data_IF_580632576411
#
_entry.id   IF_580632576411
#
_cell.length_a   1.000
_cell.length_b   1.000
_cell.length_c   1.000
_cell.angle_alpha   90.00
_cell.angle_beta   90.00
_cell.angle_gamma   90.00
#
_symmetry.space_group_name_H-M   'P 1'
#
loop_
_entity.id
_entity.type
_entity.pdbx_description
1 polymer ?
#
# COMPACT_ATOMS: atom_id res chain seq x y z
N UNK A 1 42.79 -18.62 51.43
CA UNK A 1 41.77 -16.97 52.08
C UNK A 1 40.75 -16.55 51.11
N UNK A 2 39.73 -17.07 50.53
CA UNK A 2 38.62 -17.41 50.55
C UNK A 2 38.32 -15.40 49.88
N UNK A 3 37.71 -15.57 49.20
CA UNK A 3 36.81 -15.04 48.30
C UNK A 3 36.32 -15.30 46.58
N UNK A 4 35.25 -16.00 47.57
CA UNK A 4 34.40 -16.83 46.25
C UNK A 4 33.17 -16.53 46.89
N UNK A 5 32.21 -16.30 46.23
CA UNK A 5 30.63 -15.98 46.49
C UNK A 5 30.34 -14.46 46.45
N UNK A 6 29.58 -13.97 45.03
CA UNK A 6 27.94 -13.81 45.20
C UNK A 6 28.03 -12.90 43.54
N UNK A 7 27.57 -14.04 43.08
CA UNK A 7 27.08 -14.42 41.53
C UNK A 7 25.19 -14.59 41.71
N UNK A 8 24.34 -13.91 41.85
CA UNK A 8 23.49 -14.39 42.20
C UNK A 8 22.38 -13.59 41.65
N UNK A 9 21.41 -13.48 40.66
CA UNK A 9 20.37 -13.18 40.42
C UNK A 9 20.01 -11.50 39.65
N UNK A 10 20.20 -11.62 38.34
CA UNK A 10 19.14 -10.50 37.50
C UNK A 10 18.63 -11.24 36.78
N UNK A 11 17.63 -12.07 37.27
CA UNK A 11 16.86 -12.35 35.67
C UNK A 11 15.54 -11.41 36.29
N UNK A 12 15.78 -10.58 35.71
CA UNK A 12 14.39 -9.40 35.36
C UNK A 12 13.71 -9.84 34.54
N UNK A 13 12.76 -10.57 34.51
CA UNK A 13 11.79 -11.08 33.43
C UNK A 13 11.20 -9.56 33.19
N UNK A 14 11.26 -9.43 31.62
CA UNK A 14 10.49 -8.19 31.45
C UNK A 14 8.67 -8.53 31.06
N UNK A 15 8.29 -8.42 31.92
CA UNK A 15 6.81 -8.38 32.13
C UNK A 15 6.05 -7.80 30.71
N UNK A 16 5.60 -8.84 29.62
CA UNK A 16 5.10 -8.46 28.60
C UNK A 16 3.89 -7.75 28.96
N UNK A 17 3.87 -6.69 28.86
CA UNK A 17 2.32 -5.65 29.40
C UNK A 17 1.48 -6.24 28.44
N UNK A 18 0.61 -6.72 28.94
CA UNK A 18 -0.66 -7.80 28.01
C UNK A 18 -1.40 -5.94 27.97
N UNK A 19 -1.58 -5.92 26.36
CA UNK A 19 -2.72 -4.34 26.14
C UNK A 19 -3.62 -4.99 26.90
N UNK A 20 -4.62 -4.17 26.94
CA UNK A 20 -5.83 -3.92 27.61
C UNK A 20 -6.56 -4.74 26.43
N UNK A 21 -7.62 -5.56 26.83
CA UNK A 21 -8.51 -6.53 26.01
C UNK A 21 -9.17 -5.09 25.59
N UNK A 22 -9.19 -5.45 24.08
CA UNK A 22 -10.28 -4.16 23.33
C UNK A 22 -11.41 -4.34 23.61
N UNK A 23 -12.15 -3.82 24.03
CA UNK A 23 -14.16 -3.61 24.39
C UNK A 23 -14.62 -2.71 23.22
N UNK A 24 -15.78 -3.61 22.99
CA UNK A 24 -16.73 -3.15 22.00
C UNK A 24 -17.47 -1.98 22.72
N UNK A 25 -17.76 -1.19 21.56
CA UNK A 25 -18.35 0.16 21.02
C UNK A 25 -19.91 -0.12 21.30
N UNK A 26 -20.80 -0.04 21.64
CA UNK A 26 -22.02 -0.38 21.28
C UNK A 26 -22.55 0.43 20.57
N UNK A 27 -22.18 1.54 21.23
CA UNK A 27 -22.72 3.11 20.76
C UNK A 27 -22.01 3.50 19.32
N UNK A 28 -21.14 3.03 19.43
CA UNK A 28 -20.16 2.90 18.03
C UNK A 28 -21.25 3.09 16.53
N UNK A 29 -21.03 3.84 15.30
CA UNK A 29 -21.67 3.46 14.30
C UNK A 29 -21.23 2.28 13.54
N UNK A 30 -20.20 1.88 14.01
CA UNK A 30 -19.17 0.79 13.08
C UNK A 30 -19.76 -0.30 14.00
N UNK A 31 -20.45 -1.37 12.97
CA UNK A 31 -21.35 -2.99 13.28
C UNK A 31 -20.27 -3.86 14.11
N UNK A 32 -20.92 -3.98 15.53
CA UNK A 32 -19.62 -4.92 16.28
C UNK A 32 -19.37 -6.30 15.40
N UNK A 33 -19.59 -6.82 14.51
CA UNK A 33 -18.73 -7.38 14.01
C UNK A 33 -17.91 -6.99 13.20
N UNK A 34 -17.62 -5.61 12.56
CA UNK A 34 -16.65 -5.23 12.06
C UNK A 34 -15.51 -5.16 12.96
N UNK A 35 -15.79 -4.22 13.74
CA UNK A 35 -15.06 -3.96 15.48
C UNK A 35 -14.23 -5.25 15.79
N UNK A 36 -15.08 -6.73 15.88
CA UNK A 36 -14.17 -7.73 16.23
C UNK A 36 -13.57 -7.91 14.81
N UNK A 37 -13.46 -7.96 14.04
CA UNK A 37 -12.52 -7.99 12.71
C UNK A 37 -11.90 -7.25 12.68
N UNK A 38 -11.73 -6.18 12.49
CA UNK A 38 -10.31 -4.84 12.99
C UNK A 38 -9.66 -5.10 14.62
N UNK A 39 -9.99 -5.95 15.59
CA UNK A 39 -9.64 -6.04 16.33
C UNK A 39 -8.30 -7.54 16.52
N UNK A 40 -8.84 -8.33 15.76
CA UNK A 40 -8.85 -9.65 15.32
C UNK A 40 -7.67 -9.46 14.09
N UNK A 41 -7.75 -9.08 13.18
CA UNK A 41 -7.00 -8.20 12.03
C UNK A 41 -5.78 -7.64 12.79
N UNK A 42 -5.87 -6.83 13.55
CA UNK A 42 -4.88 -5.54 14.19
C UNK A 42 -3.85 -7.20 14.98
N UNK A 43 -4.13 -7.95 15.51
CA UNK A 43 -3.44 -8.82 16.57
C UNK A 43 -2.93 -9.61 15.39
N UNK A 44 -3.34 -10.18 14.16
CA UNK A 44 -2.62 -10.87 13.00
C UNK A 44 -1.72 -9.93 12.61
N UNK A 45 -1.45 -8.73 12.20
CA UNK A 45 -0.49 -7.33 12.03
C UNK A 45 0.61 -7.65 12.92
N UNK A 46 -0.10 -7.26 14.38
CA UNK A 46 1.13 -6.98 15.15
C UNK A 46 1.82 -8.36 15.99
N UNK A 47 1.79 -9.53 15.11
CA UNK A 47 2.52 -10.69 15.50
C UNK A 47 1.21 -11.43 16.82
N UNK A 48 0.73 -11.07 17.77
CA UNK A 48 0.01 -11.46 18.64
C UNK A 48 -0.97 -12.58 18.17
N UNK A 49 -1.38 -12.94 17.18
CA UNK A 49 -1.74 -13.97 16.89
C UNK A 49 -0.96 -14.46 15.20
N UNK A 50 0.00 -15.07 15.81
CA UNK A 50 1.30 -15.78 14.78
C UNK A 50 0.93 -16.30 13.65
N UNK A 51 1.43 -16.49 12.20
CA UNK A 51 1.48 -16.75 10.82
C UNK A 51 0.66 -18.54 11.45
N UNK A 52 0.35 -18.91 10.89
CA UNK A 52 -0.22 -20.62 11.04
C UNK A 52 -1.24 -20.74 12.16
N UNK A 53 -1.27 -19.67 13.25
CA UNK A 53 -1.59 -20.15 14.35
C UNK A 53 -3.25 -20.24 14.31
N UNK A 54 -4.48 -20.59 15.21
CA UNK A 54 -5.63 -20.58 15.16
C UNK A 54 -6.23 -19.49 15.40
N UNK A 55 -7.32 -18.58 15.13
CA UNK A 55 -8.15 -17.63 15.82
C UNK A 55 -9.10 -18.36 16.28
N UNK A 56 -9.26 -17.77 17.47
CA UNK A 56 -10.68 -17.65 18.55
C UNK A 56 -11.69 -17.95 17.63
N UNK A 57 -12.51 -19.14 18.47
CA UNK A 57 -13.45 -19.86 17.00
C UNK A 57 -14.80 -18.91 17.60
N UNK A 58 -15.99 -19.38 16.73
CA UNK A 58 -16.88 -18.63 17.05
C UNK A 58 -17.55 -18.61 18.71
N UNK A 59 -17.19 -19.69 19.39
CA UNK A 59 -17.63 -19.75 20.66
C UNK A 59 -16.91 -18.71 21.85
N UNK A 60 -15.59 -18.91 21.39
CA UNK A 60 -14.36 -18.00 22.56
C UNK A 60 -14.52 -16.41 22.15
N UNK A 61 -15.04 -16.18 20.82
CA UNK A 61 -15.25 -14.36 19.88
C UNK A 61 -16.57 -14.19 20.82
N UNK A 62 -17.82 -15.26 21.29
CA UNK A 62 -19.37 -15.10 21.96
C UNK A 62 -18.92 -14.34 23.46
N UNK A 63 -18.12 -15.39 23.99
CA UNK A 63 -17.47 -15.40 25.36
C UNK A 63 -16.91 -14.39 25.68
N UNK A 64 -15.85 -13.74 24.93
CA UNK A 64 -14.84 -13.15 25.02
C UNK A 64 -15.35 -11.64 24.84
N UNK A 65 -16.21 -11.01 24.12
CA UNK A 65 -16.61 -10.14 23.84
C UNK A 65 -18.36 -10.10 24.02
N UNK A 66 -19.20 -10.67 24.37
CA UNK A 66 -20.49 -10.67 24.64
C UNK A 66 -21.62 -10.97 23.45
N UNK A 67 -21.01 -10.89 22.18
CA UNK A 67 -21.76 -10.97 21.05
C UNK A 67 -22.40 -12.73 20.64
N UNK A 68 -23.58 -12.28 20.39
CA UNK A 68 -24.18 -13.46 19.41
C UNK A 68 -23.28 -14.22 18.19
N UNK A 69 -23.12 -15.61 18.19
CA UNK A 69 -22.82 -16.05 17.39
C UNK A 69 -23.11 -15.77 15.89
N UNK A 70 -23.96 -15.43 15.22
CA UNK A 70 -23.91 -14.77 14.26
C UNK A 70 -22.94 -13.45 13.93
N UNK A 71 -23.08 -12.66 14.69
CA UNK A 71 -22.12 -11.79 14.88
C UNK A 71 -20.57 -12.09 14.98
N UNK A 72 -20.09 -12.86 15.73
CA UNK A 72 -18.74 -13.95 15.92
C UNK A 72 -18.57 -14.58 14.41
N UNK A 73 -19.35 -15.43 13.68
CA UNK A 73 -19.29 -15.53 12.73
C UNK A 73 -19.04 -15.08 11.28
N UNK A 74 -19.43 -14.12 11.60
CA UNK A 74 -19.71 -12.95 10.45
C UNK A 74 -18.63 -12.03 10.40
N UNK A 75 -17.56 -11.82 11.57
CA UNK A 75 -16.27 -11.33 11.44
C UNK A 75 -15.06 -12.55 11.44
N UNK A 76 -15.56 -13.44 11.23
CA UNK A 76 -14.37 -14.54 10.83
C UNK A 76 -14.74 -14.79 9.74
N UNK A 77 -15.67 -14.75 8.53
CA UNK A 77 -16.39 -14.45 7.19
C UNK A 77 -15.67 -13.19 6.56
N UNK A 78 -15.34 -12.28 7.42
CA UNK A 78 -14.76 -10.67 6.81
C UNK A 78 -13.36 -10.63 6.91
N UNK A 79 -12.65 -11.51 7.70
CA UNK A 79 -11.48 -12.33 8.03
C UNK A 79 -10.90 -13.25 6.93
N UNK A 80 -11.61 -13.97 6.71
CA UNK A 80 -11.74 -15.21 5.24
C UNK A 80 -12.03 -14.44 4.15
N UNK A 81 -12.71 -13.38 4.07
CA UNK A 81 -12.93 -12.86 2.54
C UNK A 81 -11.81 -11.12 2.09
N UNK A 82 -11.51 -11.13 3.65
CA UNK A 82 -9.95 -10.55 3.60
C UNK A 82 -8.61 -11.21 3.36
N UNK A 83 -8.84 -12.53 2.95
CA UNK A 83 -7.61 -13.50 2.70
C UNK A 83 -6.65 -13.80 4.24
N UNK A 84 -6.86 -12.78 5.24
CA UNK A 84 -6.36 -13.00 6.17
C UNK A 84 -6.06 -14.87 7.21
N UNK A 85 -7.01 -15.10 6.69
CA UNK A 85 -7.54 -16.63 8.09
C UNK A 85 -8.01 -17.80 6.97
N UNK A 86 -7.80 -18.78 6.82
CA UNK A 86 -8.57 -19.50 5.83
C UNK A 86 -9.07 -20.83 7.13
N UNK A 87 -10.43 -21.09 7.39
CA UNK A 87 -11.36 -21.78 7.75
C UNK A 87 -10.98 -23.31 7.09
N UNK A 88 -10.38 -24.39 8.26
CA UNK A 88 -10.60 -25.71 7.59
C UNK A 88 -11.82 -26.30 8.67
N UNK A 89 -12.66 -27.40 7.98
CA UNK A 89 -13.69 -27.84 8.65
C UNK A 89 -13.21 -28.78 9.60
N UNK A 90 -13.78 -28.87 10.68
CA UNK A 90 -13.45 -29.49 12.09
C UNK A 90 -11.74 -29.08 12.26
N UNK A 91 -11.51 -27.92 12.09
CA UNK A 91 -9.84 -27.85 12.76
C UNK A 91 -9.87 -26.65 12.59
N UNK A 92 -11.00 -25.40 13.09
CA UNK A 92 -10.73 -23.99 12.98
C UNK A 92 -10.26 -22.78 11.82
N UNK A 93 -10.45 -22.02 12.49
CA UNK A 93 -9.63 -21.00 11.38
C UNK A 93 -8.18 -20.51 11.95
N UNK A 94 -7.56 -20.51 10.68
CA UNK A 94 -6.30 -20.88 10.84
C UNK A 94 -6.08 -19.23 10.28
N UNK A 95 -4.64 -18.55 10.84
CA UNK A 95 -3.91 -17.54 9.79
C UNK A 95 -3.22 -17.80 8.44
N UNK A 96 -3.52 -17.33 7.69
CA UNK A 96 -2.81 -17.26 6.14
C UNK A 96 -1.80 -17.05 6.51
N UNK A 97 -0.21 -17.15 6.38
CA UNK A 97 1.02 -17.36 6.30
C UNK A 97 1.38 -15.98 4.79
N UNK A 98 0.58 -15.20 4.66
CA UNK A 98 1.37 -14.52 3.88
C UNK A 98 2.68 -14.33 3.58
N UNK A 99 3.73 -14.36 2.47
CA UNK A 99 4.67 -14.12 2.59
C UNK A 99 4.65 -12.85 2.88
N UNK A 100 5.90 -11.81 3.66
CA UNK A 100 5.73 -10.49 3.81
C UNK A 100 5.81 -9.46 1.66
N UNK A 101 5.03 -9.14 1.92
CA UNK A 101 5.04 -8.34 0.49
C UNK A 101 6.50 -7.48 0.44
N UNK A 102 7.09 -7.81 -0.23
CA UNK A 102 8.57 -6.95 -0.71
C UNK A 102 8.11 -5.60 -0.29
N UNK A 103 8.87 -4.85 0.94
CA UNK A 103 8.75 -3.71 1.19
C UNK A 103 9.57 -2.75 0.03
N UNK A 104 8.74 -2.35 -0.49
CA UNK A 104 8.91 -0.92 -1.75
C UNK A 104 9.84 0.02 -1.06
N UNK A 105 11.19 -0.34 -0.79
CA UNK A 105 12.24 0.21 -0.84
C UNK A 105 12.32 1.68 -1.33
N UNK A 106 11.75 3.25 -1.63
CA UNK A 106 12.06 4.27 -2.49
C UNK A 106 12.98 5.46 -1.73
N UNK A 107 13.75 5.36 -2.11
CA UNK A 107 14.18 6.62 -2.24
C UNK A 107 13.51 7.33 -2.90
N UNK A 108 13.57 8.94 -2.87
CA UNK A 108 12.39 9.69 -3.17
C UNK A 108 13.33 9.89 -5.06
N UNK A 109 14.20 9.58 -5.04
CA UNK A 109 15.13 9.39 -6.41
C UNK A 109 14.88 8.38 -7.15
N UNK A 110 14.52 7.26 -6.88
CA UNK A 110 14.35 5.72 -7.40
C UNK A 110 13.26 5.12 -7.71
N UNK A 111 12.15 5.72 -6.98
CA UNK A 111 10.85 5.17 -6.88
C UNK A 111 10.10 5.15 -8.35
N UNK A 112 10.48 5.95 -9.54
CA UNK A 112 10.08 5.88 -10.53
C UNK A 112 10.92 4.25 -11.11
N UNK A 113 11.77 4.34 -10.83
CA UNK A 113 13.15 3.38 -11.83
C UNK A 113 12.40 2.07 -10.83
N UNK A 114 12.49 2.53 -9.38
CA UNK A 114 12.10 0.88 -8.20
C UNK A 114 11.18 0.10 -8.95
N UNK A 115 10.06 0.38 -9.21
CA UNK A 115 9.11 -0.51 -9.92
C UNK A 115 9.44 -0.96 -11.08
N UNK A 116 10.27 -0.34 -11.70
CA UNK A 116 10.97 -1.26 -13.12
C UNK A 116 12.05 -1.97 -12.82
N UNK A 117 13.10 -1.12 -12.01
CA UNK A 117 14.64 -2.34 -11.13
C UNK A 117 13.96 -3.41 -10.28
N UNK A 118 13.27 -2.86 -9.19
CA UNK A 118 12.75 -4.27 -8.54
C UNK A 118 12.51 -5.94 -8.68
N UNK A 119 12.74 -5.61 -10.18
CA UNK A 119 12.13 -7.18 -10.63
C UNK A 119 10.75 -7.85 -10.48
N UNK A 120 9.76 -6.49 -9.81
CA UNK A 120 8.92 -7.03 -9.59
C UNK A 120 7.93 -7.19 -11.05
N UNK A 121 7.93 -8.21 -11.77
CA UNK A 121 7.02 -8.95 -12.54
C UNK A 121 5.60 -8.38 -12.99
N UNK A 122 5.43 -6.83 -12.50
CA UNK A 122 3.31 -6.60 -12.29
C UNK A 122 3.40 -6.37 -14.10
N UNK A 123 2.25 -6.91 -14.71
CA UNK A 123 1.89 -6.72 -15.72
C UNK A 123 0.35 -5.42 -15.42
N UNK A 124 0.61 -4.88 -16.60
CA UNK A 124 -0.30 -3.18 -16.72
C UNK A 124 -1.26 -3.98 -17.71
N UNK A 125 -2.61 -3.73 -17.19
CA UNK A 125 -4.08 -4.00 -17.91
C UNK A 125 -4.76 -2.52 -17.94
N UNK A 126 -4.67 -1.88 -19.16
CA UNK A 126 -5.57 -0.79 -19.53
C UNK A 126 -7.00 -1.41 -19.28
N UNK A 127 -7.75 -0.53 -18.93
CA UNK A 127 -9.27 -0.96 -18.91
C UNK A 127 -9.37 0.60 -19.56
N UNK A 128 -9.49 1.32 -19.72
CA UNK A 128 -9.75 2.69 -20.15
C UNK A 128 -8.45 3.61 -20.96
N UNK A 129 -9.06 4.26 -22.06
CA UNK A 129 -7.85 4.78 -22.81
C UNK A 129 -8.40 5.42 -23.83
N UNK A 130 -8.50 7.60 -23.57
CA UNK A 130 -9.32 8.40 -23.85
C UNK A 130 -8.72 9.51 -23.64
N UNK A 131 -9.20 10.61 -24.35
CA UNK A 131 -9.22 12.07 -24.95
C UNK A 131 -10.02 12.67 -24.47
N UNK A 132 -9.79 13.22 -23.07
CA UNK A 132 -11.04 13.82 -22.60
C UNK A 132 -10.36 15.92 -22.42
N UNK A 133 -12.17 16.61 -21.58
CA UNK A 133 -11.65 17.61 -21.42
C UNK A 133 -10.85 18.09 -19.91
N UNK A 134 -9.73 18.68 -20.21
CA UNK A 134 -9.40 18.73 -18.26
C UNK A 134 -10.14 19.64 -17.61
N UNK A 135 -10.52 19.13 -16.40
CA UNK A 135 -11.73 19.26 -15.90
C UNK A 135 -10.85 20.40 -14.85
N UNK A 136 -10.74 21.19 -13.99
CA UNK A 136 -10.28 21.68 -12.59
C UNK A 136 -9.19 21.69 -12.11
N UNK A 137 -9.78 19.95 -11.63
CA UNK A 137 -8.39 19.90 -10.86
C UNK A 137 -7.26 19.26 -11.79
N UNK A 138 -7.46 18.63 -12.61
CA UNK A 138 -6.91 18.17 -14.22
C UNK A 138 -6.13 19.59 -14.64
N UNK A 139 -6.65 20.34 -15.06
CA UNK A 139 -6.11 21.61 -15.80
C UNK A 139 -5.18 22.10 -15.04
N UNK A 140 -5.47 22.74 -13.37
CA UNK A 140 -4.45 23.15 -12.22
C UNK A 140 -3.14 22.05 -12.30
N UNK A 141 -3.70 21.17 -12.21
CA UNK A 141 -1.98 19.96 -12.38
C UNK A 141 -1.17 19.54 -13.39
N UNK A 142 -1.85 19.81 -14.18
CA UNK A 142 -1.19 20.06 -15.93
C UNK A 142 -1.09 21.28 -16.09
N UNK A 143 -1.19 22.25 -15.33
CA UNK A 143 -1.56 24.09 -15.60
C UNK A 143 -1.72 24.33 -17.25
N UNK A 144 -2.65 23.51 -17.40
CA UNK A 144 -3.68 24.43 -19.06
C UNK A 144 -4.72 24.60 -18.79
N UNK A 145 -5.37 25.39 -19.73
CA UNK A 145 -6.62 25.94 -19.71
C UNK A 145 -7.90 25.07 -19.39
N UNK A 146 -8.47 25.15 -18.64
CA UNK A 146 -9.78 24.26 -18.10
C UNK A 146 -10.49 23.92 -20.03
N UNK A 147 -11.00 22.36 -20.08
CA UNK A 147 -11.11 22.11 -20.89
C UNK A 147 -9.85 22.27 -22.00
N UNK A 148 -8.96 22.28 -21.92
CA UNK A 148 -7.79 21.31 -22.80
C UNK A 148 -7.92 19.93 -22.80
N UNK A 149 -7.66 19.30 -23.93
CA UNK A 149 -7.86 17.85 -24.26
C UNK A 149 -6.45 17.89 -23.84
N UNK A 150 -6.51 15.94 -23.06
CA UNK A 150 -5.57 15.87 -22.18
C UNK A 150 -5.84 13.84 -22.48
N UNK A 151 -4.50 13.09 -23.03
CA UNK A 151 -5.20 11.99 -23.22
C UNK A 151 -5.46 11.58 -21.29
N UNK A 152 -6.15 10.70 -21.33
CA UNK A 152 -6.50 9.88 -19.95
C UNK A 152 -6.44 8.18 -20.29
N UNK A 153 -5.84 7.56 -19.08
CA UNK A 153 -5.55 5.93 -18.87
C UNK A 153 -5.98 5.63 -17.43
N UNK A 154 -6.71 4.58 -17.74
CA UNK A 154 -6.87 3.86 -16.36
C UNK A 154 -6.70 2.62 -16.53
N UNK A 155 -5.86 1.66 -15.60
CA UNK A 155 -5.07 0.95 -15.49
C UNK A 155 -4.87 0.18 -14.32
N UNK A 156 -5.20 -0.82 -14.33
CA UNK A 156 -4.67 -1.99 -13.05
C UNK A 156 -3.10 -2.89 -13.08
N UNK A 157 -2.48 -2.47 -11.92
CA UNK A 157 -1.43 -3.64 -12.19
C UNK A 157 -1.68 -4.50 -11.45
N UNK A 158 -1.43 -5.75 -11.50
CA UNK A 158 -1.18 -7.32 -11.14
C UNK A 158 -0.11 -7.31 -10.98
N UNK A 159 -0.05 -8.12 -9.82
CA UNK A 159 1.47 -8.63 -8.98
C UNK A 159 1.22 -10.00 -8.63
N UNK A 160 1.54 -10.99 -9.14
CA UNK A 160 1.34 -12.37 -9.10
C UNK A 160 0.50 -13.07 -9.40
N UNK A 161 -0.67 -12.38 -10.36
CA UNK A 161 -1.84 -12.81 -10.45
C UNK A 161 -2.81 -12.35 -9.41
N UNK A 162 -2.65 -10.65 -8.57
CA UNK A 162 -3.15 -10.35 -7.64
C UNK A 162 -3.21 -9.01 -8.02
N UNK A 163 -4.38 -8.31 -8.47
CA UNK A 163 -4.83 -6.92 -8.54
C UNK A 163 -4.59 -6.05 -7.31
N UNK A 164 -3.30 -5.33 -7.63
CA UNK A 164 -2.19 -4.85 -6.65
C UNK A 164 -2.69 -2.76 -6.53
N UNK A 165 -2.92 -2.23 -7.34
CA UNK A 165 -3.26 -1.47 -7.74
C UNK A 165 -4.04 -0.36 -8.71
N UNK A 166 -4.93 0.55 -8.51
CA UNK A 166 -5.75 1.31 -9.86
C UNK A 166 -4.88 2.64 -10.01
N UNK A 167 -4.99 3.29 -10.90
CA UNK A 167 -4.43 3.90 -11.32
C UNK A 167 -5.11 4.69 -12.64
N UNK A 168 -4.86 6.32 -12.72
CA UNK A 168 -5.73 6.95 -13.66
C UNK A 168 -4.16 8.09 -13.72
N UNK A 169 -3.89 8.16 -15.23
CA UNK A 169 -2.95 9.13 -15.67
C UNK A 169 -3.51 9.91 -16.89
N UNK A 170 -3.21 11.32 -16.52
CA UNK A 170 -3.26 12.05 -17.44
C UNK A 170 -2.56 13.01 -18.20
N UNK A 171 -1.93 13.12 -19.21
CA UNK A 171 -1.23 13.45 -20.07
C UNK A 171 -1.54 14.70 -21.06
N UNK A 172 -0.87 15.73 -21.28
CA UNK A 172 -0.84 16.87 -22.36
C UNK A 172 -1.56 15.58 -24.01
N UNK A 173 -2.28 16.22 -24.62
CA UNK A 173 -3.06 15.41 -25.86
C UNK A 173 -1.14 15.81 -26.95
N UNK A 174 -0.64 16.58 -26.92
CA UNK A 174 0.86 16.68 -27.80
C UNK A 174 1.51 15.54 -27.65
N UNK A 175 1.45 15.30 -25.74
CA UNK A 175 2.77 14.18 -25.90
C UNK A 175 1.99 13.05 -25.77
N UNK A 176 0.51 12.62 -25.55
CA UNK A 176 -0.56 11.59 -25.78
C UNK A 176 -0.31 10.50 -27.07
N UNK A 177 -0.58 11.88 -28.11
CA UNK A 177 -0.83 11.19 -29.26
C UNK A 177 0.70 10.45 -29.91
N UNK A 178 1.72 9.88 -29.15
CA UNK A 178 2.73 9.84 -29.40
C UNK A 178 2.75 8.31 -29.24
N UNK A 179 1.79 7.64 -28.20
CA UNK A 179 2.01 6.24 -27.97
C UNK A 179 0.28 5.62 -28.08
N UNK A 180 -0.21 4.51 -28.05
CA UNK A 180 -1.56 3.93 -28.07
C UNK A 180 -1.68 3.27 -26.64
N UNK A 181 -3.07 2.67 -26.87
CA UNK A 181 -3.34 1.98 -25.54
C UNK A 181 -2.37 0.76 -25.59
N UNK A 182 -1.92 0.08 -27.05
CA UNK A 182 -1.10 -1.06 -26.82
C UNK A 182 0.42 -1.33 -25.97
N UNK A 183 0.57 -0.12 -26.48
CA UNK A 183 1.45 0.83 -26.04
C UNK A 183 2.13 0.50 -24.07
N UNK A 184 0.59 1.14 -23.76
CA UNK A 184 0.80 1.47 -22.19
C UNK A 184 0.21 -0.01 -21.83
N UNK A 185 0.33 -1.40 -22.35
CA UNK A 185 -0.12 -2.48 -21.59
C UNK A 185 1.68 -3.06 -21.54
N UNK A 186 2.23 -2.86 -22.67
CA UNK A 186 3.62 -3.13 -22.83
C UNK A 186 4.82 -2.66 -22.15
N UNK A 187 4.63 -1.43 -21.27
CA UNK A 187 5.46 -0.22 -21.44
C UNK A 187 5.16 0.57 -20.41
N UNK A 188 6.38 0.50 -19.25
CA UNK A 188 5.75 2.01 -18.43
C UNK A 188 5.94 2.94 -19.28
N UNK A 189 4.66 3.97 -18.52
CA UNK A 189 4.28 5.31 -19.50
C UNK A 189 5.82 6.27 -19.39
N UNK A 190 6.50 6.30 -18.30
CA UNK A 190 7.61 6.95 -18.52
C UNK A 190 8.74 6.81 -19.54
N UNK A 191 8.87 5.46 -19.48
CA UNK A 191 9.23 4.98 -20.99
C UNK A 191 9.12 5.28 -22.14
N UNK A 192 7.62 5.47 -22.45
CA UNK A 192 6.84 6.30 -23.40
C UNK A 192 7.05 7.89 -23.55
N UNK A 193 7.04 8.30 -22.36
CA UNK A 193 7.13 9.99 -22.70
C UNK A 193 8.71 10.09 -22.77
N UNK A 194 10.04 9.38 -22.75
CA UNK A 194 11.07 9.61 -23.11
C UNK A 194 11.34 9.39 -24.55
N UNK A 195 10.37 8.16 -24.95
CA UNK A 195 10.41 7.99 -26.38
C UNK A 195 9.59 8.89 -27.08
N UNK A 196 8.81 9.49 -26.48
CA UNK A 196 8.38 10.53 -26.81
C UNK A 196 9.02 11.88 -27.59
N UNK A 197 10.20 11.65 -26.57
CA UNK A 197 11.14 12.87 -26.64
C UNK A 197 11.15 13.78 -25.77
N UNK A 198 10.54 13.55 -24.58
CA UNK A 198 10.34 14.28 -23.16
C UNK A 198 11.50 13.97 -22.02
N UNK A 199 12.44 15.15 -22.08
CA UNK A 199 13.27 15.11 -20.85
C UNK A 199 12.45 15.16 -19.71
N UNK A 200 12.46 14.10 -18.85
CA UNK A 200 11.65 14.14 -17.81
C UNK A 200 12.88 14.69 -16.38
N UNK A 201 12.73 15.64 -15.72
CA UNK A 201 13.18 16.52 -14.86
C UNK A 201 12.86 16.16 -13.34
N UNK A 202 11.55 16.12 -13.25
CA UNK A 202 11.23 16.23 -11.59
C UNK A 202 10.00 16.01 -11.41
N UNK A 203 10.02 15.19 -9.97
CA UNK A 203 7.85 15.21 -10.29
C UNK A 203 7.74 15.80 -8.27
N UNK A 204 6.38 15.90 -8.11
CA UNK A 204 6.23 16.45 -7.17
C UNK A 204 5.08 15.07 -6.27
N UNK A 205 5.32 14.44 -4.94
CA UNK A 205 4.09 13.43 -4.94
C UNK A 205 3.60 13.90 -3.71
N UNK A 206 2.63 13.17 -3.65
CA UNK A 206 1.12 13.26 -2.50
C UNK A 206 1.15 12.06 -1.98
N UNK A 207 1.39 11.44 -0.62
CA UNK A 207 0.51 10.31 0.31
C UNK A 207 -0.34 10.66 1.13
N UNK A 208 -1.63 9.79 0.88
CA UNK A 208 -2.21 9.85 1.19
C UNK A 208 -3.47 8.76 1.39
N UNK A 209 -4.56 8.78 1.94
CA UNK A 209 -5.38 7.69 2.40
C UNK A 209 -6.57 7.98 1.63
N UNK A 210 -7.40 6.67 0.74
CA UNK A 210 -8.28 6.75 0.52
C UNK A 210 -9.43 5.78 0.61
N UNK A 211 -10.74 5.77 0.84
CA UNK A 211 -11.64 4.42 0.70
C UNK A 211 -11.97 4.20 -0.87
N UNK A 212 -12.38 2.59 -1.32
CA UNK A 212 -12.64 2.04 -2.48
C UNK A 212 -13.47 2.82 -2.57
N UNK A 213 -13.94 3.13 -4.03
CA UNK A 213 -15.62 2.97 -4.16
C UNK A 213 -16.04 1.90 -5.19
N UNK A 214 -17.17 1.31 -5.24
CA UNK A 214 -17.43 0.96 -5.93
C UNK A 214 -16.89 0.13 -7.40
N UNK A 215 -16.60 0.67 -8.30
CA UNK A 215 -15.60 0.57 -9.00
C UNK A 215 -13.89 0.17 -8.88
N UNK A 216 -13.27 1.12 -8.61
CA UNK A 216 -11.99 0.48 -7.85
C UNK A 216 -12.19 -0.46 -7.09
N UNK A 217 -13.40 -0.71 -6.13
CA UNK A 217 -12.85 -2.14 -5.13
C UNK A 217 -13.50 -3.47 -6.13
N UNK A 218 -14.14 -3.34 -7.22
CA UNK A 218 -13.99 -4.27 -8.43
C UNK A 218 -12.89 -4.36 -8.79
N UNK A 219 -12.61 -3.31 -9.42
CA UNK A 219 -11.10 -3.51 -10.00
C UNK A 219 -10.12 -4.47 -9.02
N UNK A 220 -9.98 -3.65 -8.23
CA UNK A 220 -8.43 -4.71 -7.23
C UNK A 220 -9.29 -5.87 -6.55
N UNK A 221 -10.55 -5.76 -6.50
CA UNK A 221 -10.77 -7.36 -5.58
C UNK A 221 -10.91 -7.25 -4.13
N UNK A 222 -11.32 -5.98 -3.71
CA UNK A 222 -11.74 -5.49 -2.60
C UNK A 222 -12.68 -5.04 -1.66
N UNK A 223 -13.46 -5.31 -0.87
CA UNK A 223 -14.86 -4.46 -0.36
C UNK A 223 -14.88 -2.86 -1.01
N UNK A 224 -16.07 -2.51 -1.17
CA UNK A 224 -16.30 -1.50 -1.47
C UNK A 224 -16.16 -0.38 0.16
N UNK A 225 -15.69 0.81 0.38
CA UNK A 225 -15.10 1.19 1.52
C UNK A 225 -14.07 0.87 2.00
N UNK A 226 -13.19 -0.36 1.28
CA UNK A 226 -11.82 -0.82 1.69
C UNK A 226 -10.62 0.23 2.00
N UNK A 227 -9.86 0.68 3.25
CA UNK A 227 -8.88 1.44 3.21
C UNK A 227 -8.09 1.53 1.60
N UNK A 228 -7.20 2.28 1.08
CA UNK A 228 -6.26 2.51 0.31
C UNK A 228 -4.99 3.28 0.89
N UNK A 229 -4.11 3.34 0.06
CA UNK A 229 -3.15 4.32 -0.30
C UNK A 229 -2.89 4.89 -1.36
N UNK A 230 -3.14 6.30 -1.51
CA UNK A 230 -3.39 6.56 -2.45
C UNK A 230 -2.10 7.90 -2.45
N UNK A 231 -1.67 7.51 -3.83
CA UNK A 231 -0.48 8.70 -4.47
C UNK A 231 -0.94 9.78 -5.55
N UNK A 232 -0.78 10.69 -5.54
CA UNK A 232 -0.93 11.59 -6.29
C UNK A 232 0.48 12.65 -6.47
N UNK A 233 0.97 12.14 -7.92
CA UNK A 233 2.00 12.97 -8.90
C UNK A 233 1.91 13.57 -9.92
N UNK A 234 2.34 14.67 -10.33
CA UNK A 234 2.95 15.93 -11.17
C UNK A 234 4.28 15.70 -11.22
N UNK A 235 4.24 15.25 -12.68
CA UNK A 235 5.72 14.95 -13.02
C UNK A 235 6.18 15.91 -14.14
N UNK A 236 7.34 16.61 -14.68
CA UNK A 236 7.79 17.72 -14.92
C UNK A 236 8.88 17.19 -15.95
N UNK A 237 9.09 18.29 -16.88
CA UNK A 237 10.25 18.01 -17.74
C UNK A 237 11.41 19.11 -17.51
N UNK A 238 12.70 19.42 -18.36
CA UNK A 238 13.07 19.95 -17.65
C UNK A 238 12.86 21.51 -18.32
N UNK A 239 12.27 22.51 -18.91
CA UNK A 239 11.73 23.33 -18.71
C UNK A 239 10.02 23.68 -17.59
N UNK A 240 10.58 22.86 -16.85
CA UNK A 240 9.11 22.71 -15.69
C UNK A 240 7.95 22.54 -15.92
N UNK A 241 7.23 22.38 -17.53
CA UNK A 241 6.40 22.02 -17.64
C UNK A 241 5.56 20.26 -17.60
N UNK A 242 4.65 20.70 -16.55
CA UNK A 242 4.13 19.53 -16.42
C UNK A 242 3.55 18.68 -17.31
N UNK A 243 4.15 17.16 -17.30
CA UNK A 243 3.78 16.38 -18.24
C UNK A 243 3.26 15.35 -18.08
N UNK A 244 2.97 14.89 -16.94
CA UNK A 244 1.88 13.74 -16.01
C UNK A 244 1.53 14.45 -15.19
N UNK A 245 -0.22 14.27 -14.82
CA UNK A 245 -0.95 14.00 -13.57
C UNK A 245 -0.83 12.64 -13.42
N UNK A 246 -0.54 11.93 -12.42
CA UNK A 246 -1.13 10.54 -12.10
C UNK A 246 -1.81 10.74 -10.23
N UNK A 247 -2.91 9.81 -10.60
CA UNK A 247 -3.85 8.67 -9.13
C UNK A 247 -3.56 8.01 -9.15
N UNK A 248 -2.46 6.78 -7.67
CA UNK A 248 -2.57 5.61 -8.06
C UNK A 248 -3.13 5.44 -6.49
N UNK A 249 -4.39 4.45 -6.49
CA UNK A 249 -4.86 3.67 -5.56
C UNK A 249 -4.13 1.98 -5.10
N UNK A 250 -3.79 1.90 -4.36
CA UNK A 250 -2.80 1.07 -3.76
C UNK A 250 -3.64 -0.17 -2.51
N UNK A 251 -3.53 -1.25 -2.75
CA UNK A 251 -3.91 -1.99 -1.89
C UNK A 251 -2.75 -2.15 -0.79
N UNK A 252 -2.95 -1.87 0.36
CA UNK A 252 -2.20 -1.78 1.37
C UNK A 252 -1.73 -2.94 2.26
N UNK A 253 -2.15 -4.27 1.71
CA UNK A 253 -1.96 -5.59 1.70
C UNK A 253 -0.25 -6.11 0.91
N UNK A 254 -0.29 -5.54 0.13
CA UNK A 254 0.78 -5.69 -1.08
C UNK A 254 1.21 -4.33 -1.55
N UNK A 255 1.16 -3.25 -0.93
CA UNK A 255 1.93 -2.10 -1.32
C UNK A 255 1.92 -1.21 0.26
N UNK A 256 3.37 -1.47 0.15
CA UNK A 256 4.19 -0.72 1.40
C UNK A 256 5.16 0.18 1.01
N UNK A 257 5.04 1.66 2.15
CA UNK A 257 5.87 3.07 1.45
C UNK A 257 7.24 2.79 3.17
N UNK A 258 8.22 3.11 2.60
CA UNK A 258 9.13 2.53 3.23
C UNK A 258 10.15 3.85 3.14
N UNK A 259 10.70 4.71 3.86
CA UNK A 259 11.80 5.58 3.86
C UNK A 259 12.82 5.32 5.01
N UNK A 260 13.74 5.30 4.75
CA UNK A 260 15.18 5.43 5.69
C UNK A 260 15.69 6.62 5.97
N UNK A 261 15.91 6.91 6.89
CA UNK A 261 16.25 8.26 8.12
C UNK A 261 17.41 7.95 8.42
N UNK A 262 18.83 9.17 8.29
CA UNK A 262 19.62 9.16 9.27
C UNK A 262 19.76 10.35 10.37
N UNK A 263 20.45 10.26 11.60
CA UNK A 263 20.28 11.16 12.11
C UNK A 263 21.57 12.39 11.88
N UNK A 264 22.04 13.18 11.40
CA UNK A 264 23.43 14.20 11.29
C UNK A 264 23.65 15.03 12.40
N UNK A 265 24.84 15.06 13.06
CA UNK A 265 24.98 16.13 14.05
C UNK A 265 25.49 17.08 12.76
N UNK A 266 25.29 18.63 13.12
CA UNK A 266 25.71 19.47 12.29
C UNK A 266 25.68 20.75 13.82
N UNK A 267 26.85 21.51 13.88
CA UNK A 267 26.76 22.55 14.69
C UNK A 267 26.28 23.18 15.22
N UNK A 268 24.88 23.49 14.40
CA UNK A 268 23.69 23.79 15.16
C UNK A 268 22.81 22.98 15.66
N UNK A 269 22.99 21.90 15.73
CA UNK A 269 22.18 20.48 16.45
C UNK A 269 21.88 19.38 15.76
N UNK A 270 21.01 18.67 15.67
CA UNK A 270 20.77 17.10 14.81
C UNK A 270 19.72 17.28 14.28
N UNK A 271 19.83 16.84 13.05
CA UNK A 271 18.03 17.02 12.25
C UNK A 271 18.56 15.39 11.30
N UNK A 272 17.01 14.72 11.10
CA UNK A 272 17.20 13.36 10.40
C UNK A 272 16.94 14.41 8.93
N UNK A 273 17.95 13.23 8.35
CA UNK A 273 17.94 13.17 6.93
C UNK A 273 17.46 12.10 6.32
N UNK A 274 17.10 12.13 4.84
CA UNK A 274 16.65 10.52 4.04
C UNK A 274 18.07 10.42 3.84
N UNK A 275 18.25 8.99 3.75
CA UNK A 275 19.31 8.25 3.10
C UNK A 275 19.39 7.65 1.83
N UNK A 276 19.70 8.55 0.86
CA UNK A 276 19.55 8.09 -0.31
C UNK A 276 20.31 6.69 -0.89
N UNK A 277 19.77 5.91 -1.03
CA UNK A 277 20.30 4.42 -1.07
C UNK A 277 21.19 4.71 -2.64
N UNK A 278 22.64 4.59 -2.23
CA UNK A 278 23.66 4.32 -3.45
C UNK A 278 23.18 3.03 -4.22
N UNK A 279 23.05 2.91 -5.14
CA UNK A 279 23.00 1.61 -5.75
C UNK A 279 23.83 0.44 -5.42
N UNK A 280 23.15 -0.84 -4.82
CA UNK A 280 24.14 -1.98 -4.52
C UNK A 280 24.89 -2.03 -5.66
N UNK A 281 26.59 -2.25 -5.83
CA UNK A 281 27.25 -2.46 -6.91
C UNK A 281 27.09 -3.41 -7.19
N UNK A 282 26.42 -4.29 -8.10
CA UNK A 282 26.26 -5.59 -8.95
C UNK A 282 27.02 -6.81 -8.40
N UNK A 283 26.02 -7.41 -7.93
CA UNK A 283 26.92 -8.89 -7.98
C UNK A 283 26.84 -9.39 -9.44
N UNK A 284 28.40 -9.68 -9.56
CA UNK A 284 28.94 -10.34 -11.01
C UNK A 284 28.57 -11.88 -10.95
N UNK A 285 28.66 -12.55 -11.95
CA UNK A 285 27.63 -13.40 -12.23
C UNK A 285 28.36 -15.05 -11.51
#
# INVERSE_FOLDING_TARGET
>A
MDLAQSSEELSGGEGRRSRPQAKLDTNARVPLYHQIFLILRNRIYDGTIAPGALVPGEQDLCQDFGVSRITARRALNELADAGLVVRERGRGTRVVMRPPVPAVTSSIEGWLENISLMGIATEARVLDFAYVAANGEIATALEVAPGTEVQRAERVRVLDGEPMSFLVTYVPADIGRQYDREDLNRRPLLQLLERAGVDVASARQTISAALADDFVASALNVSPGAPLIEVRRIVRDVNERPIEYIRVLYRPDLYRFEMSMRRVREKDGARWTTMTSSPVPGGAP
#
